data_IF_603306233745
#
_entry.id   IF_603306233745
#
_cell.length_a   1.000
_cell.length_b   1.000
_cell.length_c   1.000
_cell.angle_alpha   90.00
_cell.angle_beta   90.00
_cell.angle_gamma   90.00
#
_symmetry.space_group_name_H-M   'P 1'
#
loop_
_entity.id
_entity.type
_entity.pdbx_description
1 polymer ?
#
# COMPACT_ATOMS: atom_id res chain seq x y z
N UNK A 1 -42.84 -6.04 -20.31
CA UNK A 1 -41.95 -5.20 -20.00
C UNK A 1 -41.88 -4.51 -18.71
N UNK A 2 -42.80 -4.05 -17.75
CA UNK A 2 -42.19 -3.62 -16.50
C UNK A 2 -42.07 -5.08 -15.57
N UNK A 3 -42.00 -6.14 -15.52
CA UNK A 3 -41.52 -7.54 -14.90
C UNK A 3 -40.41 -7.85 -15.27
N UNK A 4 -40.07 -7.67 -16.68
CA UNK A 4 -38.67 -8.25 -17.06
C UNK A 4 -37.50 -7.37 -16.35
N UNK A 5 -37.66 -5.85 -15.64
CA UNK A 5 -36.86 -5.20 -15.25
C UNK A 5 -36.74 -5.45 -13.99
N UNK A 6 -37.52 -5.65 -13.41
CA UNK A 6 -37.25 -5.70 -11.54
C UNK A 6 -36.32 -7.09 -11.63
N UNK A 7 -36.84 -8.32 -11.73
CA UNK A 7 -35.87 -9.64 -12.13
C UNK A 7 -34.51 -9.53 -12.39
N UNK A 8 -34.33 -8.18 -13.33
CA UNK A 8 -32.76 -8.56 -13.74
C UNK A 8 -32.08 -7.59 -12.47
N UNK A 9 -32.70 -6.22 -12.28
CA UNK A 9 -32.22 -5.80 -11.07
C UNK A 9 -31.92 -6.64 -9.69
N UNK A 10 -32.76 -7.18 -9.22
CA UNK A 10 -32.44 -8.05 -8.54
C UNK A 10 -31.19 -8.98 -8.29
N UNK A 11 -30.80 -9.66 -9.63
CA UNK A 11 -29.70 -10.46 -9.71
C UNK A 11 -28.47 -9.65 -10.21
N UNK A 12 -28.36 -8.39 -9.86
CA UNK A 12 -27.20 -7.79 -10.46
C UNK A 12 -26.73 -7.40 -8.73
N UNK A 13 -27.70 -7.38 -7.53
CA UNK A 13 -27.33 -7.33 -6.55
C UNK A 13 -26.82 -8.18 -5.35
N UNK A 14 -26.81 -9.52 -6.01
CA UNK A 14 -26.58 -10.74 -5.44
C UNK A 14 -25.31 -11.37 -6.05
N UNK A 15 -24.21 -10.78 -7.22
CA UNK A 15 -23.14 -11.12 -7.87
C UNK A 15 -21.66 -10.13 -7.00
N UNK A 16 -22.25 -8.75 -6.11
CA UNK A 16 -21.16 -8.05 -5.59
C UNK A 16 -21.21 -8.22 -4.13
N UNK A 17 -21.13 -9.24 -3.37
CA UNK A 17 -21.42 -9.42 -2.00
C UNK A 17 -19.93 -9.95 -1.93
N UNK A 18 -18.75 -9.28 -1.73
CA UNK A 18 -17.55 -9.74 -0.94
C UNK A 18 -17.64 -9.06 0.06
N UNK A 19 -17.28 -10.31 0.96
CA UNK A 19 -18.01 -10.05 2.56
C UNK A 19 -17.07 -8.75 2.96
N UNK A 20 -16.05 -8.04 2.66
CA UNK A 20 -15.11 -6.99 3.11
C UNK A 20 -15.51 -5.63 2.53
N UNK A 21 -16.63 -5.26 1.94
CA UNK A 21 -16.93 -4.35 0.97
C UNK A 21 -18.29 -3.35 1.33
N UNK A 22 -18.92 -3.92 2.39
CA UNK A 22 -20.14 -3.35 3.06
C UNK A 22 -20.12 -2.20 3.76
N UNK A 23 -19.12 -1.42 3.14
CA UNK A 23 -19.34 0.18 4.03
C UNK A 23 -20.68 0.61 4.44
N UNK A 24 -21.11 0.45 5.25
CA UNK A 24 -22.48 0.69 5.54
C UNK A 24 -21.76 1.97 6.21
N UNK A 25 -22.42 3.11 6.07
CA UNK A 25 -22.31 4.15 6.52
C UNK A 25 -22.71 4.23 8.24
N UNK A 26 -22.09 5.15 8.55
CA UNK A 26 -21.95 4.57 10.38
C UNK A 26 -23.22 5.24 10.66
N UNK A 27 -24.19 4.04 10.92
CA UNK A 27 -24.63 4.26 12.00
C UNK A 27 -24.41 3.34 13.25
N UNK A 28 -23.60 3.92 14.53
CA UNK A 28 -23.08 2.46 15.10
C UNK A 28 -24.23 1.69 15.67
N UNK A 29 -24.91 2.18 16.01
CA UNK A 29 -26.52 1.62 16.80
C UNK A 29 -26.89 0.22 15.69
N UNK A 30 -26.61 0.54 14.10
CA UNK A 30 -27.26 -0.27 13.20
C UNK A 30 -26.09 -1.50 12.70
N UNK A 31 -24.37 -1.71 12.92
CA UNK A 31 -23.89 -2.28 13.14
C UNK A 31 -23.71 -3.02 14.05
N UNK A 32 -24.06 -2.43 15.60
CA UNK A 32 -24.18 -3.46 16.75
C UNK A 32 -25.29 -4.48 16.67
N UNK A 33 -26.40 -4.02 16.01
CA UNK A 33 -27.47 -4.53 16.14
C UNK A 33 -27.44 -6.06 14.89
N UNK A 34 -26.73 -5.78 13.99
CA UNK A 34 -26.08 -6.96 12.97
C UNK A 34 -25.76 -8.14 13.31
N UNK A 35 -24.20 -7.34 14.29
CA UNK A 35 -23.43 -8.12 14.97
C UNK A 35 -23.94 -8.89 15.90
N UNK A 36 -25.08 -8.72 16.79
CA UNK A 36 -25.56 -9.30 17.96
C UNK A 36 -26.58 -10.21 16.94
N UNK A 37 -27.24 -9.88 16.09
CA UNK A 37 -27.72 -10.45 15.52
C UNK A 37 -27.41 -12.12 14.54
N UNK A 38 -26.02 -12.08 14.33
CA UNK A 38 -25.40 -12.80 13.71
C UNK A 38 -25.02 -14.11 14.60
N UNK A 39 -24.51 -13.35 15.39
CA UNK A 39 -23.85 -14.17 16.58
C UNK A 39 -25.12 -14.75 17.59
N UNK A 40 -26.24 -14.06 18.14
CA UNK A 40 -27.06 -14.83 18.15
C UNK A 40 -27.96 -16.17 17.46
N UNK A 41 -27.72 -15.81 16.03
CA UNK A 41 -28.18 -16.86 15.19
C UNK A 41 -27.21 -18.12 15.10
N UNK A 42 -25.69 -17.95 15.44
CA UNK A 42 -24.80 -18.53 14.90
C UNK A 42 -24.76 -19.51 16.56
N UNK A 43 -25.36 -18.92 18.20
CA UNK A 43 -24.96 -19.41 19.27
C UNK A 43 -26.56 -20.40 18.83
N UNK A 44 -27.75 -20.15 18.73
CA UNK A 44 -28.62 -20.88 17.98
C UNK A 44 -28.38 -22.12 17.56
N UNK A 45 -27.95 -22.29 16.08
CA UNK A 45 -27.39 -23.21 15.36
C UNK A 45 -26.32 -23.95 16.04
N UNK A 46 -25.35 -23.51 17.31
CA UNK A 46 -24.43 -24.10 17.99
C UNK A 46 -25.10 -25.32 18.65
N UNK A 47 -25.72 -24.73 19.45
CA UNK A 47 -26.60 -25.07 21.09
C UNK A 47 -27.91 -26.45 20.89
N UNK A 48 -28.49 -26.18 19.84
CA UNK A 48 -29.77 -26.94 19.24
C UNK A 48 -30.46 -25.97 20.18
N UNK A 49 -30.92 -24.87 20.03
CA UNK A 49 -32.16 -23.80 20.78
C UNK A 49 -33.27 -24.37 20.97
N UNK A 50 -33.50 -24.38 22.49
CA UNK A 50 -34.72 -24.95 22.63
C UNK A 50 -35.24 -23.04 23.07
N UNK A 51 -36.67 -22.69 22.06
CA UNK A 51 -37.17 -21.19 22.35
C UNK A 51 -37.80 -21.46 23.47
N UNK A 52 -37.62 -22.72 23.99
CA UNK A 52 -38.31 -22.39 25.80
C UNK A 52 -37.51 -22.12 26.70
N UNK A 53 -36.40 -22.15 26.47
CA UNK A 53 -35.22 -22.17 27.79
C UNK A 53 -34.52 -20.94 27.74
N UNK A 54 -34.36 -20.23 28.51
CA UNK A 54 -33.71 -18.84 29.08
C UNK A 54 -31.66 -18.79 28.78
N UNK A 55 -31.49 -18.50 27.92
CA UNK A 55 -29.74 -19.18 27.46
C UNK A 55 -29.16 -17.51 28.26
N UNK A 56 -28.03 -17.46 29.34
CA UNK A 56 -27.38 -16.82 29.44
C UNK A 56 -25.89 -17.40 28.94
N UNK A 57 -25.20 -16.34 28.63
CA UNK A 57 -23.01 -16.97 27.79
C UNK A 57 -22.20 -15.56 27.68
N UNK A 58 -21.28 -16.19 27.81
CA UNK A 58 -19.92 -15.27 27.59
C UNK A 58 -19.51 -14.06 26.42
N UNK A 59 -19.53 -13.95 26.16
CA UNK A 59 -18.96 -12.72 24.98
C UNK A 59 -18.03 -11.61 25.18
N UNK A 60 -16.56 -12.11 24.46
CA UNK A 60 -16.20 -13.31 23.71
C UNK A 60 -15.61 -14.44 25.03
N UNK A 61 -15.94 -15.50 24.19
CA UNK A 61 -15.12 -17.05 25.25
C UNK A 61 -13.57 -17.26 25.20
N UNK A 62 -13.15 -16.43 24.41
CA UNK A 62 -12.21 -16.18 24.40
C UNK A 62 -10.76 -14.92 24.03
N UNK A 63 -10.28 -14.16 24.68
CA UNK A 63 -9.33 -12.86 24.14
C UNK A 63 -7.57 -13.30 24.71
N UNK A 64 -6.98 -11.92 23.32
CA UNK A 64 -6.02 -12.14 23.04
C UNK A 64 -4.65 -11.34 23.83
N UNK A 65 -4.09 -11.14 25.08
CA UNK A 65 -2.94 -10.34 25.36
C UNK A 65 -1.86 -10.49 25.28
N UNK A 66 -0.99 -9.96 24.45
CA UNK A 66 0.56 -9.96 23.78
C UNK A 66 1.23 -8.82 24.87
N UNK A 67 1.55 -9.38 25.53
CA UNK A 67 3.34 -8.87 26.19
C UNK A 67 4.35 -8.02 25.82
N UNK A 68 4.02 -6.91 25.10
CA UNK A 68 4.78 -6.22 23.91
C UNK A 68 6.34 -6.12 24.87
N UNK A 69 7.21 -6.89 23.69
CA UNK A 69 8.57 -6.61 23.75
C UNK A 69 8.95 -5.67 22.60
N UNK A 70 10.61 -4.90 22.89
CA UNK A 70 11.29 -4.10 21.53
C UNK A 70 12.49 -4.22 22.22
N UNK A 71 13.23 -5.21 21.86
CA UNK A 71 14.74 -5.38 21.77
C UNK A 71 14.85 -6.30 23.33
N UNK A 72 15.13 -5.85 24.38
CA UNK A 72 15.32 -5.93 25.58
C UNK A 72 14.87 -5.16 26.34
N UNK A 73 13.89 -4.41 25.58
CA UNK A 73 12.86 -3.31 26.55
C UNK A 73 11.63 -3.96 26.45
N UNK A 74 10.72 -4.42 27.99
CA UNK A 74 9.80 -4.45 28.34
C UNK A 74 8.88 -3.34 27.92
N UNK A 75 7.73 -3.82 27.40
CA UNK A 75 6.86 -2.70 27.07
C UNK A 75 5.60 -2.49 28.13
N UNK A 76 5.94 -1.75 29.45
CA UNK A 76 5.30 -1.46 30.44
C UNK A 76 3.86 -0.49 29.90
N UNK A 77 2.55 -1.04 29.79
CA UNK A 77 1.23 -0.77 29.58
C UNK A 77 0.13 -1.26 30.68
N UNK A 78 -1.03 -0.60 31.30
CA UNK A 78 -1.73 -1.40 31.27
C UNK A 78 -2.80 -1.76 30.50
N UNK A 79 -2.97 -3.44 30.00
CA UNK A 79 -4.01 -3.85 29.08
C UNK A 79 -5.09 -4.44 29.98
N UNK A 80 -6.07 -4.10 29.53
CA UNK A 80 -7.81 -4.69 29.65
C UNK A 80 -8.32 -5.31 28.42
N UNK A 81 -9.22 -6.20 29.28
CA UNK A 81 -10.18 -7.01 28.54
C UNK A 81 -11.62 -6.72 29.22
N UNK A 82 -12.64 -6.69 28.57
CA UNK A 82 -14.20 -6.41 28.81
C UNK A 82 -14.37 -7.54 28.42
N UNK A 83 -15.35 -8.92 29.26
CA UNK A 83 -15.86 -9.77 29.09
C UNK A 83 -17.61 -9.84 29.68
N UNK A 84 -18.16 -9.43 28.34
CA UNK A 84 -19.84 -9.89 28.64
C UNK A 84 -20.44 -10.99 28.75
N UNK A 85 -21.48 -11.09 29.79
CA UNK A 85 -22.45 -11.71 30.20
C UNK A 85 -23.66 -11.27 29.76
N UNK A 86 -24.19 -12.22 29.05
CA UNK A 86 -25.09 -11.50 27.92
C UNK A 86 -26.72 -12.74 27.99
N UNK A 87 -27.77 -12.37 28.21
CA UNK A 87 -28.56 -13.33 27.61
C UNK A 87 -29.17 -12.72 26.05
N UNK A 88 -29.74 -14.42 25.52
CA UNK A 88 -29.96 -14.76 24.74
C UNK A 88 -31.43 -14.03 24.06
N UNK A 89 -31.54 -13.46 23.62
CA UNK A 89 -33.14 -12.83 22.85
C UNK A 89 -33.62 -11.60 23.55
N UNK A 90 -33.95 -12.06 24.45
CA UNK A 90 -35.04 -11.48 25.26
C UNK A 90 -34.22 -11.00 26.91
N UNK A 91 -34.61 -9.86 27.82
CA UNK A 91 -34.23 -9.37 29.24
C UNK A 91 -34.87 -10.53 29.72
N UNK A 92 -34.27 -10.92 31.13
CA UNK A 92 -35.06 -11.49 32.30
C UNK A 92 -36.04 -10.56 32.58
N UNK A 93 -36.85 -11.38 33.81
CA UNK A 93 -38.14 -10.81 33.98
C UNK A 93 -37.46 -10.17 35.66
N UNK A 94 -36.34 -11.13 36.02
CA UNK A 94 -35.53 -11.15 37.48
C UNK A 94 -34.46 -10.55 37.40
N UNK A 95 -33.72 -9.83 38.95
CA UNK A 95 -32.24 -9.57 38.95
C UNK A 95 -31.54 -10.99 38.68
N UNK A 96 -30.43 -10.57 38.12
CA UNK A 96 -29.58 -12.50 38.08
C UNK A 96 -28.64 -12.25 38.91
N UNK A 97 -28.02 -12.45 39.98
CA UNK A 97 -26.61 -12.52 39.98
C UNK A 97 -25.68 -13.44 39.25
N UNK A 98 -24.62 -12.98 39.17
CA UNK A 98 -23.72 -13.44 37.78
C UNK A 98 -22.37 -13.27 38.43
N UNK A 99 -21.63 -14.50 38.75
CA UNK A 99 -20.46 -15.11 39.29
C UNK A 99 -19.42 -15.00 38.07
N UNK A 100 -18.68 -14.54 38.28
CA UNK A 100 -17.36 -14.26 36.98
C UNK A 100 -15.69 -14.58 37.83
N UNK A 101 -15.38 -15.51 37.46
CA UNK A 101 -13.94 -15.54 38.55
C UNK A 101 -12.66 -16.32 38.06
N UNK A 102 -12.02 -16.59 38.52
CA UNK A 102 -10.32 -17.29 37.78
C UNK A 102 -11.41 -18.78 38.15
N UNK A 103 -10.92 -19.91 37.60
CA UNK A 103 -10.96 -21.54 38.30
C UNK A 103 -10.39 -22.25 37.27
N UNK A 104 -9.39 -22.48 37.78
CA UNK A 104 -8.00 -23.36 37.84
C UNK A 104 -8.86 -24.81 37.18
N UNK A 105 -9.66 -25.63 37.91
CA UNK A 105 -10.13 -26.75 37.89
C UNK A 105 -10.71 -26.49 35.87
N UNK A 106 -11.01 -25.54 35.37
CA UNK A 106 -11.45 -25.30 34.21
C UNK A 106 -10.10 -25.27 33.03
N UNK A 107 -9.14 -25.23 33.74
CA UNK A 107 -8.04 -25.71 32.43
C UNK A 107 -7.72 -26.60 31.77
N UNK A 108 -8.16 -28.20 32.80
CA UNK A 108 -8.38 -29.33 31.81
C UNK A 108 -9.26 -29.57 30.98
N UNK A 109 -10.42 -28.76 31.35
CA UNK A 109 -11.46 -28.83 30.08
C UNK A 109 -10.67 -28.05 28.71
N UNK A 110 -10.33 -27.45 28.96
CA UNK A 110 -10.01 -26.66 27.58
C UNK A 110 -8.18 -26.80 27.15
N UNK A 111 -7.77 -27.19 27.97
CA UNK A 111 -6.13 -26.99 27.82
C UNK A 111 -5.92 -27.50 26.01
N UNK A 112 -6.61 -29.03 25.67
CA UNK A 112 -6.16 -29.58 24.64
C UNK A 112 -6.17 -28.47 23.30
N UNK A 113 -7.02 -27.37 23.94
CA UNK A 113 -7.24 -26.66 22.31
C UNK A 113 -6.42 -25.94 22.27
N UNK A 114 -5.58 -25.57 23.58
CA UNK A 114 -4.21 -24.12 23.62
C UNK A 114 -2.52 -24.74 24.29
N UNK A 115 -2.19 -26.12 22.80
CA UNK A 115 -1.07 -26.44 23.11
C UNK A 115 0.32 -25.44 23.42
N UNK A 116 1.22 -25.64 24.21
CA UNK A 116 2.27 -24.92 24.48
C UNK A 116 2.05 -23.59 25.55
N UNK A 117 0.45 -23.89 25.96
CA UNK A 117 0.63 -22.52 27.00
C UNK A 117 0.27 -23.52 28.33
N UNK A 118 0.71 -22.87 29.74
CA UNK A 118 0.64 -23.17 31.02
C UNK A 118 -0.68 -22.66 31.67
N UNK A 119 -0.93 -23.30 32.65
CA UNK A 119 -2.27 -22.70 33.78
C UNK A 119 -1.27 -21.31 34.30
N UNK A 120 -1.74 -20.09 33.87
CA UNK A 120 -1.50 -18.63 34.72
C UNK A 120 -1.87 -18.55 36.20
N UNK A 121 -1.19 -18.34 36.75
CA UNK A 121 -1.23 -17.81 38.54
C UNK A 121 -2.52 -16.40 38.38
N UNK A 122 -3.17 -16.80 39.28
CA UNK A 122 -4.44 -15.83 39.01
C UNK A 122 -4.20 -13.91 39.59
N UNK A 123 -3.12 -14.51 40.76
CA UNK A 123 -2.86 -13.01 41.13
C UNK A 123 -1.93 -12.03 39.54
N UNK A 124 -1.65 -13.10 38.12
CA UNK A 124 -1.54 -11.79 37.18
C UNK A 124 -2.16 -10.77 36.62
N UNK A 125 -3.37 -11.21 37.68
CA UNK A 125 -5.00 -10.11 36.69
C UNK A 125 -5.39 -10.41 37.83
N UNK A 126 -5.73 -8.99 37.75
CA UNK A 126 -6.77 -7.89 38.27
C UNK A 126 -8.56 -8.08 37.45
N UNK A 127 -9.19 -9.08 38.41
CA UNK A 127 -10.64 -8.80 37.83
C UNK A 127 -11.69 -7.78 38.70
N UNK A 128 -12.14 -6.66 37.92
CA UNK A 128 -12.67 -5.65 38.75
C UNK A 128 -13.66 -5.85 39.93
N UNK A 129 -14.24 -6.82 39.67
CA UNK A 129 -15.54 -7.51 40.50
C UNK A 129 -15.57 -8.78 40.23
N UNK A 130 -15.78 -9.49 41.26
CA UNK A 130 -15.90 -10.89 40.51
C UNK A 130 -17.61 -11.45 41.02
N UNK A 131 -18.19 -11.11 41.41
CA UNK A 131 -19.97 -10.97 41.09
C UNK A 131 -20.55 -9.36 40.37
N UNK A 132 -21.74 -9.50 39.70
CA UNK A 132 -22.50 -8.25 39.32
C UNK A 132 -24.41 -8.88 39.59
N UNK A 133 -24.54 -7.99 39.48
CA UNK A 133 -26.17 -7.94 39.24
C UNK A 133 -26.64 -7.60 37.54
N UNK A 134 -27.06 -8.71 36.81
CA UNK A 134 -27.81 -8.09 35.88
C UNK A 134 -29.35 -7.87 36.24
N UNK A 135 -29.89 -6.24 36.09
CA UNK A 135 -30.87 -5.93 36.82
C UNK A 135 -31.83 -6.39 35.55
N UNK A 136 -33.62 -6.66 36.23
CA UNK A 136 -34.43 -6.65 35.85
C UNK A 136 -34.06 -6.18 34.52
N UNK A 137 -35.03 -6.46 32.83
CA UNK A 137 -34.90 -5.56 32.13
C UNK A 137 -33.59 -5.44 30.78
N UNK A 138 -32.40 -5.39 32.02
CA UNK A 138 -30.86 -5.76 31.31
C UNK A 138 -30.90 -6.98 30.57
N UNK A 139 -29.70 -6.82 29.34
CA UNK A 139 -29.90 -8.15 28.44
C UNK A 139 -28.06 -8.60 28.59
N UNK A 140 -27.16 -7.50 29.15
CA UNK A 140 -26.25 -7.71 29.34
C UNK A 140 -25.12 -7.11 30.81
N UNK A 141 -24.13 -7.41 31.40
CA UNK A 141 -23.40 -7.14 31.87
C UNK A 141 -21.67 -7.42 31.80
N UNK A 142 -21.03 -6.49 31.70
CA UNK A 142 -19.20 -6.15 31.74
C UNK A 142 -18.53 -6.67 32.71
N UNK A 143 -17.39 -7.45 32.81
CA UNK A 143 -16.97 -7.14 33.82
C UNK A 143 -15.70 -7.21 33.00
N UNK A 144 -14.29 -6.55 33.76
CA UNK A 144 -12.85 -5.91 33.37
C UNK A 144 -11.53 -6.86 33.86
N UNK A 145 -11.25 -7.30 32.76
CA UNK A 145 -10.03 -7.92 33.40
C UNK A 145 -8.85 -6.88 33.06
N UNK A 146 -7.98 -6.69 34.05
CA UNK A 146 -6.70 -5.82 34.08
C UNK A 146 -5.55 -6.55 34.37
N UNK A 147 -4.14 -6.05 33.39
CA UNK A 147 -3.15 -6.44 33.88
C UNK A 147 -1.85 -5.05 33.88
N UNK A 148 -1.76 -4.77 34.92
CA UNK A 148 -0.78 -3.52 35.19
C UNK A 148 0.60 -3.99 35.45
N UNK A 149 1.60 -5.03 35.55
CA UNK A 149 2.78 -5.30 35.02
C UNK A 149 2.71 -6.56 34.52
N UNK A 150 3.52 -5.84 33.11
CA UNK A 150 3.24 -7.30 32.05
C UNK A 150 5.13 -8.40 32.01
N UNK A 151 6.19 -7.18 33.04
CA UNK A 151 7.45 -7.94 33.59
C UNK A 151 7.00 -9.46 34.23
N UNK A 152 6.08 -10.17 34.34
CA UNK A 152 5.45 -11.45 35.53
C UNK A 152 5.47 -11.99 33.98
N UNK A 153 5.25 -11.81 32.85
CA UNK A 153 4.94 -12.91 31.67
C UNK A 153 5.91 -13.04 31.02
N UNK A 154 7.05 -14.34 31.42
CA UNK A 154 7.93 -14.62 30.62
C UNK A 154 7.56 -16.06 29.83
N UNK A 155 5.93 -16.61 30.21
CA UNK A 155 6.14 -17.76 29.40
C UNK A 155 4.27 -17.30 28.66
N UNK A 156 3.93 -18.62 27.66
CA UNK A 156 3.15 -18.40 26.93
C UNK A 156 1.84 -18.65 28.72
N UNK A 157 0.79 -18.14 29.41
CA UNK A 157 -0.40 -18.80 29.65
C UNK A 157 -1.78 -18.41 29.58
N UNK A 158 -2.55 -18.88 30.18
CA UNK A 158 -3.60 -19.32 29.89
C UNK A 158 -4.20 -18.83 31.21
N UNK A 159 -5.61 -18.32 31.31
CA UNK A 159 -6.31 -17.97 32.74
C UNK A 159 -7.61 -18.04 32.21
N UNK A 160 -8.03 -19.57 32.51
CA UNK A 160 -9.57 -19.57 32.67
C UNK A 160 -10.58 -18.90 33.57
N UNK A 161 -11.73 -18.71 33.56
CA UNK A 161 -12.46 -17.57 34.31
C UNK A 161 -13.86 -18.41 33.75
N UNK A 162 -14.63 -18.83 34.94
CA UNK A 162 -16.14 -19.28 34.64
C UNK A 162 -17.12 -19.04 35.17
N UNK A 163 -18.04 -19.07 34.31
CA UNK A 163 -19.54 -18.45 34.72
C UNK A 163 -20.12 -18.90 35.50
N UNK A 164 -20.61 -18.88 36.28
CA UNK A 164 -21.56 -19.13 37.29
C UNK A 164 -22.85 -18.26 37.51
N UNK A 165 -23.97 -18.58 37.67
CA UNK A 165 -25.42 -18.18 37.35
C UNK A 165 -25.95 -18.82 38.97
N UNK A 166 -26.84 -18.14 39.97
CA UNK A 166 -27.56 -19.21 40.81
C UNK A 166 -29.64 -19.44 40.33
N UNK A 167 -29.65 -18.55 39.18
CA UNK A 167 -30.87 -18.47 38.98
C UNK A 167 -31.03 -19.96 37.67
N UNK A 168 -31.57 -21.35 38.76
CA UNK A 168 -32.20 -22.83 37.65
C UNK A 168 -33.26 -22.41 37.01
N UNK A 169 -33.81 -21.07 36.30
CA UNK A 169 -34.24 -20.81 35.11
C UNK A 169 -33.56 -20.36 33.70
N UNK A 170 -32.46 -19.96 34.42
CA UNK A 170 -31.37 -19.84 33.27
C UNK A 170 -30.63 -21.20 33.02
N UNK A 171 -29.71 -21.32 31.20
CA UNK A 171 -29.00 -22.45 30.75
C UNK A 171 -28.18 -22.03 30.80
N UNK A 172 -26.62 -22.31 31.11
CA UNK A 172 -25.24 -21.82 30.37
C UNK A 172 -25.41 -22.88 28.93
N UNK A 173 -25.03 -22.62 27.84
CA UNK A 173 -24.55 -22.95 26.98
C UNK A 173 -23.25 -23.60 26.54
N UNK A 174 -22.84 -25.13 26.28
CA UNK A 174 -21.67 -26.04 26.93
C UNK A 174 -20.68 -25.21 25.86
N UNK A 175 -19.52 -24.97 26.92
CA UNK A 175 -18.49 -24.23 25.94
C UNK A 175 -18.31 -22.68 26.09
N UNK A 176 -19.83 -22.20 26.65
CA UNK A 176 -19.91 -20.70 26.49
C UNK A 176 -19.91 -20.17 28.12
N UNK A 177 -19.50 -21.14 28.95
CA UNK A 177 -19.73 -20.94 30.82
C UNK A 177 -18.23 -20.53 30.88
N UNK A 178 -17.18 -20.66 30.10
CA UNK A 178 -16.03 -20.53 30.38
C UNK A 178 -14.95 -19.56 29.50
N UNK A 179 -14.43 -18.39 30.17
CA UNK A 179 -13.89 -17.28 28.89
C UNK A 179 -12.27 -17.97 29.39
N UNK A 180 -11.24 -17.74 28.45
CA UNK A 180 -10.10 -17.92 28.33
C UNK A 180 -9.10 -16.97 28.22
N UNK A 181 -8.17 -15.96 29.25
CA UNK A 181 -7.43 -15.23 28.47
C UNK A 181 -6.32 -15.26 28.47
N UNK A 182 -5.95 -15.77 27.05
CA UNK A 182 -4.31 -16.13 26.59
C UNK A 182 -3.41 -14.67 26.74
N UNK A 183 -2.21 -15.08 27.41
CA UNK A 183 -1.51 -14.15 27.74
C UNK A 183 -0.20 -14.91 27.20
N UNK A 184 0.50 -14.36 26.60
CA UNK A 184 2.05 -14.29 25.67
C UNK A 184 2.91 -13.65 25.80
N UNK A 185 4.24 -13.51 25.57
CA UNK A 185 5.16 -12.89 25.23
C UNK A 185 5.32 -12.64 23.70
N UNK A 186 5.37 -11.65 23.41
CA UNK A 186 5.42 -11.05 21.72
C UNK A 186 6.63 -10.20 22.08
N UNK A 187 7.65 -10.58 20.78
CA UNK A 187 8.47 -9.43 20.40
C UNK A 187 8.03 -8.40 19.17
N UNK A 188 7.87 -6.85 19.29
CA UNK A 188 7.23 -5.69 18.22
C UNK A 188 8.08 -5.93 17.18
N UNK A 189 7.91 -6.55 16.09
CA UNK A 189 9.03 -6.69 14.83
C UNK A 189 8.60 -4.90 13.91
N UNK A 190 9.92 -4.63 13.69
CA UNK A 190 9.68 -3.48 12.76
C UNK A 190 10.54 -4.03 11.22
N UNK A 191 9.56 -3.96 10.62
CA UNK A 191 10.11 -4.09 9.00
C UNK A 191 9.96 -2.71 8.12
N UNK A 192 10.39 -2.55 6.60
CA UNK A 192 10.47 -2.24 5.52
C UNK A 192 9.23 -2.68 4.69
N UNK A 193 8.47 -1.97 4.34
CA UNK A 193 7.55 -2.64 3.01
C UNK A 193 8.18 -2.92 2.19
N UNK A 194 8.98 -2.06 1.34
CA UNK A 194 9.99 -2.29 0.20
C UNK A 194 11.51 -2.15 1.17
N UNK A 195 12.57 -2.68 0.55
CA UNK A 195 13.76 -2.65 0.82
C UNK A 195 14.61 -2.10 -0.31
N UNK A 196 14.12 -2.08 -1.25
CA UNK A 196 14.71 -1.54 -2.93
C UNK A 196 14.17 -0.49 -3.18
N UNK A 197 14.28 0.65 -3.86
CA UNK A 197 13.45 1.60 -4.26
C UNK A 197 14.77 1.57 -5.52
N UNK A 198 14.53 1.35 -7.19
CA UNK A 198 15.11 1.82 -8.48
C UNK A 198 14.80 3.41 -8.73
N UNK A 199 15.99 3.81 -9.41
CA UNK A 199 15.98 4.82 -10.38
C UNK A 199 16.64 5.26 -11.31
N UNK A 200 15.74 5.18 -12.47
CA UNK A 200 16.77 6.26 -13.57
C UNK A 200 17.11 7.27 -14.09
N UNK A 201 17.92 7.15 -14.40
CA UNK A 201 18.65 8.73 -14.49
C UNK A 201 19.52 8.96 -15.75
N UNK A 202 19.19 9.98 -16.65
CA UNK A 202 19.86 10.44 -17.91
C UNK A 202 21.55 10.71 -17.72
N UNK A 203 22.03 10.30 -18.38
CA UNK A 203 23.79 11.28 -18.65
C UNK A 203 23.90 11.85 -19.93
N UNK A 204 24.00 13.09 -19.64
CA UNK A 204 24.45 13.92 -21.04
C UNK A 204 25.17 14.48 -20.97
N UNK A 205 26.42 14.88 -21.89
CA UNK A 205 27.00 16.14 -21.43
C UNK A 205 28.14 16.11 -19.95
N UNK A 206 28.54 15.19 -19.12
CA UNK A 206 29.66 15.66 -18.61
C UNK A 206 28.18 15.32 -17.24
N UNK A 207 26.92 15.37 -17.15
CA UNK A 207 25.80 15.78 -15.71
C UNK A 207 25.05 14.76 -15.90
N UNK A 208 24.22 14.70 -15.04
CA UNK A 208 23.57 13.63 -14.88
C UNK A 208 22.26 14.61 -14.41
N UNK A 209 20.90 13.73 -15.11
CA UNK A 209 19.53 14.30 -14.75
C UNK A 209 19.02 13.59 -14.26
N UNK A 210 17.56 13.92 -13.37
CA UNK A 210 16.60 13.70 -12.95
C UNK A 210 15.26 14.36 -12.99
N UNK A 211 14.73 13.55 -13.59
CA UNK A 211 13.05 14.48 -13.43
C UNK A 211 12.75 14.96 -11.59
N UNK A 212 12.07 16.05 -12.19
CA UNK A 212 11.74 16.89 -10.74
C UNK A 212 10.80 16.06 -9.89
N UNK A 213 9.89 15.29 -10.64
CA UNK A 213 8.80 14.43 -9.86
C UNK A 213 9.55 12.89 -9.36
N UNK A 214 10.96 12.52 -9.30
CA UNK A 214 11.74 11.26 -9.35
C UNK A 214 12.82 11.86 -8.04
N UNK A 215 13.03 12.96 -7.84
CA UNK A 215 14.48 13.16 -6.82
C UNK A 215 13.73 12.53 -5.44
N UNK A 216 12.24 12.88 -4.94
CA UNK A 216 11.64 12.08 -3.94
C UNK A 216 12.26 10.27 -3.54
N UNK A 217 13.07 10.00 -3.24
CA UNK A 217 12.64 8.46 -2.32
C UNK A 217 12.06 8.51 -1.06
N UNK A 218 11.19 7.74 -0.99
CA UNK A 218 10.21 7.31 0.13
C UNK A 218 10.52 5.63 0.58
N UNK A 219 10.86 5.35 1.77
CA UNK A 219 10.77 4.20 2.36
C UNK A 219 9.52 4.17 3.39
N UNK A 220 8.57 3.29 3.59
CA UNK A 220 7.38 2.76 4.59
C UNK A 220 8.57 1.52 5.67
N UNK A 221 8.02 2.42 6.71
CA UNK A 221 8.45 1.25 7.90
C UNK A 221 7.42 0.84 8.80
N UNK A 222 7.55 -0.09 9.36
CA UNK A 222 5.90 -0.80 9.60
C UNK A 222 6.40 -1.66 10.66
N UNK A 223 5.44 -1.21 11.79
CA UNK A 223 5.65 -2.05 13.24
C UNK A 223 4.76 -3.34 13.05
N UNK A 224 4.71 -4.50 13.63
CA UNK A 224 3.44 -5.20 14.01
C UNK A 224 2.41 -5.07 15.57
N UNK A 225 2.60 -3.67 16.29
CA UNK A 225 2.02 -3.34 17.07
C UNK A 225 2.40 -1.55 16.91
N UNK A 226 1.47 -0.88 17.71
CA UNK A 226 1.41 0.22 18.56
C UNK A 226 3.38 0.88 18.58
N UNK A 227 3.82 1.08 18.73
CA UNK A 227 4.97 1.61 19.65
C UNK A 227 4.92 2.91 20.96
N UNK A 228 5.36 2.32 22.23
CA UNK A 228 5.33 3.79 22.58
C UNK A 228 5.32 4.78 22.59
N UNK A 229 5.63 5.94 23.43
CA UNK A 229 5.96 7.55 23.00
C UNK A 229 7.72 7.71 23.17
N UNK A 230 8.24 8.51 22.51
CA UNK A 230 9.31 8.34 22.49
C UNK A 230 10.48 7.76 21.96
N UNK A 231 10.19 6.87 20.76
CA UNK A 231 10.87 6.14 19.86
C UNK A 231 10.85 7.46 18.97
N UNK A 232 12.17 7.05 18.35
CA UNK A 232 12.53 7.45 16.71
C UNK A 232 12.84 6.82 15.33
N UNK A 233 12.73 6.64 14.57
CA UNK A 233 13.03 5.56 13.59
C UNK A 233 13.79 7.00 12.69
N UNK A 234 14.96 6.95 12.19
CA UNK A 234 15.99 7.78 11.59
C UNK A 234 16.17 6.81 9.67
N UNK A 235 16.62 7.00 8.69
CA UNK A 235 17.39 6.67 8.29
C UNK A 235 18.94 6.99 7.84
N UNK A 236 19.63 5.99 8.33
CA UNK A 236 21.39 5.93 8.14
C UNK A 236 21.75 5.28 6.77
N UNK A 237 22.93 6.25 5.99
CA UNK A 237 24.00 5.49 5.28
C UNK A 237 24.99 4.37 5.89
N UNK A 238 25.15 3.33 4.96
CA UNK A 238 25.25 2.06 5.34
C UNK A 238 26.35 1.41 4.28
N UNK A 239 27.75 2.17 4.42
CA UNK A 239 28.38 1.61 3.17
C UNK A 239 28.85 0.21 3.06
N UNK A 240 28.95 -0.03 4.37
CA UNK A 240 29.22 -1.57 4.34
C UNK A 240 28.44 -2.67 3.76
N UNK A 241 27.13 -2.29 3.26
CA UNK A 241 26.04 -2.84 2.84
C UNK A 241 26.30 -2.94 1.51
N UNK A 242 27.14 -3.24 0.67
CA UNK A 242 27.81 -2.88 -0.56
C UNK A 242 26.80 -4.19 -1.58
N UNK A 243 25.80 -3.67 -2.87
CA UNK A 243 25.18 -4.49 -3.49
C UNK A 243 26.51 -5.64 -4.65
N UNK A 244 26.39 -6.60 -5.17
CA UNK A 244 27.29 -6.88 -5.30
C UNK A 244 26.70 -6.51 -7.28
N UNK A 245 27.49 -6.58 -7.70
CA UNK A 245 27.42 -5.84 -9.10
C UNK A 245 27.49 -4.23 -9.23
N UNK A 246 27.03 -3.39 -8.51
CA UNK A 246 26.72 -2.01 -8.27
C UNK A 246 28.30 -1.21 -7.58
N UNK A 247 28.50 -0.27 -8.20
CA UNK A 247 29.30 1.25 -8.05
C UNK A 247 28.30 1.72 -6.58
N UNK A 248 29.24 1.90 -5.58
CA UNK A 248 29.53 2.79 -4.13
C UNK A 248 28.25 4.00 -5.16
N UNK A 249 27.45 4.78 -4.49
CA UNK A 249 26.69 6.12 -4.92
C UNK A 249 27.45 6.94 -4.23
N UNK A 250 27.73 8.01 -4.63
CA UNK A 250 28.73 9.19 -4.05
C UNK A 250 28.04 9.73 -2.83
N UNK A 251 29.07 10.26 -2.52
CA UNK A 251 28.38 10.66 -0.62
C UNK A 251 27.92 11.91 -0.83
N UNK A 252 26.50 12.18 -0.21
CA UNK A 252 25.91 13.22 -0.58
C UNK A 252 24.84 13.12 -1.15
N UNK A 253 24.78 12.22 -2.33
CA UNK A 253 23.78 12.09 -3.00
C UNK A 253 21.83 12.00 -2.24
N UNK A 254 22.24 11.55 -0.87
CA UNK A 254 20.81 11.01 -0.03
C UNK A 254 20.45 12.57 0.62
N UNK A 255 21.15 13.79 0.29
CA UNK A 255 21.11 14.66 0.74
C UNK A 255 20.99 15.10 2.39
N UNK A 256 20.24 15.48 3.11
CA UNK A 256 19.36 15.41 4.30
C UNK A 256 18.58 14.24 4.56
N UNK A 257 19.24 12.86 5.49
CA UNK A 257 18.25 11.78 5.61
C UNK A 257 17.34 12.37 7.18
N UNK A 258 16.30 11.53 7.25
CA UNK A 258 15.30 11.94 7.73
C UNK A 258 15.20 11.24 9.21
N UNK A 259 14.83 11.74 10.28
CA UNK A 259 14.69 10.88 11.71
C UNK A 259 13.17 11.65 11.72
N UNK A 260 12.43 10.91 12.82
CA UNK A 260 10.93 11.20 12.95
C UNK A 260 10.74 10.25 13.70
N UNK A 261 9.61 10.82 14.68
CA UNK A 261 8.85 10.26 15.83
C UNK A 261 8.03 8.92 15.10
N UNK A 262 8.32 7.69 15.82
CA UNK A 262 7.69 6.40 15.85
C UNK A 262 6.82 5.81 16.88
N UNK A 263 5.30 6.53 16.80
CA UNK A 263 4.77 6.06 17.52
C UNK A 263 3.22 5.49 16.88
N UNK A 264 3.46 5.12 15.65
CA UNK A 264 2.32 4.49 15.11
C UNK A 264 2.97 3.04 14.43
N UNK A 265 1.96 2.44 14.14
CA UNK A 265 2.50 1.13 13.19
C UNK A 265 2.85 1.27 11.72
N UNK A 266 2.62 2.28 11.13
CA UNK A 266 3.60 2.48 9.75
C UNK A 266 4.51 4.20 9.81
N UNK A 267 4.99 4.37 9.81
CA UNK A 267 5.63 5.57 9.58
C UNK A 267 6.81 5.64 7.88
N UNK A 268 6.56 6.60 7.09
CA UNK A 268 7.23 7.19 6.10
C UNK A 268 8.22 7.77 6.23
N UNK A 269 9.60 7.41 5.73
CA UNK A 269 10.30 8.40 5.94
C UNK A 269 10.84 9.01 4.23
N UNK A 270 10.69 10.02 3.97
CA UNK A 270 11.06 10.92 3.17
C UNK A 270 12.14 11.65 2.99
N UNK A 271 13.13 11.80 1.71
CA UNK A 271 14.29 12.53 1.44
C UNK A 271 14.37 12.56 0.08
N UNK A 272 15.13 13.74 -0.86
CA UNK A 272 15.59 13.83 -2.15
C UNK A 272 16.56 14.00 -2.21
N UNK A 273 16.77 13.17 -3.38
CA UNK A 273 18.12 12.65 -4.40
C UNK A 273 18.66 13.65 -4.31
N UNK A 274 20.10 14.42 -4.79
CA UNK A 274 21.17 14.90 -5.44
C UNK A 274 21.87 14.73 -6.13
N UNK A 275 21.13 15.42 -7.63
CA UNK A 275 21.86 14.64 -8.34
C UNK A 275 23.25 14.80 -9.21
N UNK A 276 23.61 16.26 -8.69
CA UNK A 276 25.03 16.99 -9.15
C UNK A 276 26.31 16.17 -8.54
N UNK A 277 26.32 15.03 -8.01
CA UNK A 277 27.18 14.23 -7.36
C UNK A 277 27.57 13.04 -8.39
N UNK A 278 26.90 12.83 -8.78
CA UNK A 278 27.05 11.94 -9.98
C UNK A 278 28.24 12.12 -11.32
N UNK A 279 29.03 12.00 -11.55
CA UNK A 279 29.80 12.69 -12.48
C UNK A 279 29.83 11.50 -13.32
N UNK A 280 29.32 10.21 -13.75
CA UNK A 280 29.51 9.04 -14.56
C UNK A 280 28.59 8.14 -14.92
N UNK A 281 28.05 7.69 -15.96
CA UNK A 281 27.03 6.65 -16.17
C UNK A 281 27.29 5.38 -15.30
N UNK A 282 26.72 4.54 -15.12
CA UNK A 282 26.96 3.19 -14.26
C UNK A 282 25.53 2.75 -13.51
N UNK A 283 26.10 1.37 -12.87
CA UNK A 283 25.06 1.14 -11.79
C UNK A 283 25.49 1.54 -10.94
N UNK A 284 24.37 2.18 -10.00
CA UNK A 284 24.80 2.96 -8.37
C UNK A 284 24.02 1.76 -7.37
N UNK A 285 24.54 2.52 -6.25
CA UNK A 285 23.33 1.64 -4.92
C UNK A 285 23.94 3.01 -4.15
N UNK A 286 22.86 3.52 -3.32
CA UNK A 286 23.06 3.82 -2.12
C UNK A 286 22.46 3.16 -0.89
N UNK A 287 23.57 2.31 0.09
CA UNK A 287 23.03 1.89 0.58
C UNK A 287 22.71 2.19 2.11
N UNK A 288 21.26 2.05 2.61
CA UNK A 288 21.02 2.47 3.86
C UNK A 288 20.50 1.20 4.69
N UNK A 289 19.87 1.57 5.90
CA UNK A 289 19.49 1.23 7.23
C UNK A 289 18.78 2.38 7.54
N UNK A 290 17.44 1.54 8.40
CA UNK A 290 16.81 2.26 9.10
C UNK A 290 17.12 1.82 10.48
N UNK A 291 17.36 3.01 11.46
CA UNK A 291 17.58 2.42 13.09
C UNK A 291 16.43 3.25 13.53
N UNK A 292 15.88 2.17 15.05
CA UNK A 292 15.15 3.16 15.91
C UNK A 292 16.10 2.93 16.93
N UNK A 293 15.51 4.81 17.98
CA UNK A 293 16.37 5.05 18.44
C UNK A 293 15.21 5.29 19.88
N UNK A 294 15.53 5.26 20.90
CA UNK A 294 15.26 5.24 22.63
C UNK A 294 14.84 7.03 22.65
N UNK A 295 14.32 7.39 23.45
CA UNK A 295 14.34 8.54 24.23
C UNK A 295 15.89 9.26 24.79
N UNK A 296 16.67 8.52 24.88
CA UNK A 296 18.20 8.71 24.98
C UNK A 296 18.78 8.93 23.85
N UNK A 297 18.25 8.16 23.04
CA UNK A 297 18.91 8.38 21.70
C UNK A 297 20.07 6.74 21.56
N UNK A 298 19.55 6.16 22.33
CA UNK A 298 20.10 4.77 21.70
C UNK A 298 19.45 4.04 21.24
N UNK A 299 20.34 3.31 19.96
CA UNK A 299 19.73 2.65 18.80
C UNK A 299 19.96 1.56 19.24
N UNK A 300 18.34 0.50 18.90
CA UNK A 300 18.12 -0.84 18.82
C UNK A 300 18.71 -1.62 17.66
N UNK A 301 19.22 -2.51 18.11
CA UNK A 301 19.60 -3.34 17.10
C UNK A 301 18.14 -4.11 16.24
N UNK A 302 18.69 -4.16 15.41
CA UNK A 302 17.58 -4.50 14.44
C UNK A 302 17.73 -5.28 13.75
N UNK A 303 16.87 -6.24 12.76
CA UNK A 303 17.76 -7.57 12.07
C UNK A 303 16.64 -7.14 10.71
N UNK A 304 17.98 -7.47 9.72
CA UNK A 304 17.42 -7.12 8.43
C UNK A 304 16.82 -5.79 8.02
N UNK A 305 17.36 -4.67 8.49
CA UNK A 305 17.05 -3.51 8.62
C UNK A 305 17.79 -2.79 7.08
N UNK A 306 18.17 -3.49 6.09
CA UNK A 306 18.68 -3.00 5.03
C UNK A 306 17.82 -2.47 4.20
N UNK A 307 18.17 -1.21 3.72
CA UNK A 307 17.58 -0.89 2.36
C UNK A 307 18.75 -0.39 1.43
N UNK A 308 17.98 -0.22 0.08
CA UNK A 308 18.97 0.48 -1.10
C UNK A 308 18.02 1.33 -2.08
N UNK A 309 18.73 2.43 -2.82
CA UNK A 309 18.34 3.11 -3.49
C UNK A 309 19.27 2.62 -4.80
N UNK A 310 18.95 1.64 -5.75
CA UNK A 310 19.72 1.42 -7.25
C UNK A 310 19.21 2.70 -8.04
N UNK A 311 20.45 3.10 -8.55
CA UNK A 311 20.19 3.98 -9.78
C UNK A 311 20.61 3.56 -11.16
N UNK A 312 20.46 3.50 -12.04
CA UNK A 312 20.67 3.08 -13.26
C UNK A 312 20.84 4.39 -14.25
N UNK A 313 21.90 4.58 -14.21
CA UNK A 313 22.40 5.98 -14.97
C UNK A 313 22.98 5.83 -16.45
N UNK A 314 21.22 5.96 -17.42
CA UNK A 314 21.60 5.66 -18.90
C UNK A 314 22.50 6.92 -20.05
N UNK A 315 23.13 6.79 -20.37
CA UNK A 315 23.87 7.88 -21.12
C UNK A 315 22.41 8.02 -23.04
N UNK A 316 22.12 9.27 -22.67
CA UNK A 316 22.05 9.50 -24.21
C UNK A 316 22.86 10.07 -25.22
N UNK A 317 22.83 9.58 -26.17
CA UNK A 317 23.84 9.92 -27.06
C UNK A 317 23.50 9.89 -28.26
N UNK A 318 23.75 11.04 -28.67
CA UNK A 318 23.51 11.87 -30.33
C UNK A 318 23.73 11.13 -31.16
N UNK A 319 22.63 10.71 -32.39
CA UNK A 319 22.52 9.77 -33.37
C UNK A 319 21.65 10.76 -34.56
N UNK A 320 22.35 10.26 -36.07
CA UNK A 320 21.95 10.29 -36.62
C UNK A 320 21.23 8.68 -37.33
N UNK A 321 20.75 8.32 -36.78
CA UNK A 321 20.70 6.92 -37.19
C UNK A 321 20.44 5.78 -36.17
N UNK A 322 19.31 6.25 -34.90
CA UNK A 322 19.10 5.56 -33.91
C UNK A 322 17.59 5.31 -34.15
N UNK A 323 16.61 5.63 -35.41
CA UNK A 323 15.46 5.30 -35.64
C UNK A 323 15.05 4.33 -36.60
N UNK A 324 14.48 3.39 -36.70
CA UNK A 324 13.66 3.32 -37.95
C UNK A 324 12.20 3.04 -37.79
N UNK A 325 11.87 2.14 -38.90
CA UNK A 325 10.19 2.11 -39.05
C UNK A 325 10.01 0.39 -38.94
N UNK A 326 9.18 0.20 -38.15
CA UNK A 326 8.50 -1.49 -37.83
C UNK A 326 7.20 -1.51 -37.80
N UNK A 327 6.72 -2.41 -37.97
CA UNK A 327 5.50 -2.97 -38.52
C UNK A 327 4.85 -2.85 -36.94
N UNK A 328 5.45 -3.14 -35.89
CA UNK A 328 4.91 -3.76 -34.67
C UNK A 328 5.73 -2.41 -33.06
N UNK A 329 5.11 -2.02 -32.79
CA UNK A 329 5.89 -0.89 -31.50
C UNK A 329 6.64 -2.53 -30.69
N UNK A 330 7.67 -2.05 -30.19
CA UNK A 330 8.58 -2.72 -28.88
C UNK A 330 8.66 -2.10 -28.07
N UNK A 331 8.64 -2.97 -26.67
CA UNK A 331 8.53 -2.50 -25.38
C UNK A 331 7.14 -2.55 -24.61
N UNK A 332 6.88 -2.13 -23.46
CA UNK A 332 5.29 -1.74 -22.87
C UNK A 332 5.27 0.04 -23.47
N UNK A 333 3.58 -0.36 -23.60
CA UNK A 333 3.16 0.99 -23.71
C UNK A 333 2.86 1.67 -22.12
N UNK A 334 3.36 3.10 -22.18
CA UNK A 334 3.55 4.10 -20.97
C UNK A 334 2.06 4.49 -20.85
N UNK A 335 1.54 4.94 -19.45
CA UNK A 335 0.78 5.63 -19.23
C UNK A 335 1.03 7.33 -19.49
N UNK A 336 -0.05 7.87 -20.18
CA UNK A 336 0.16 9.43 -21.15
C UNK A 336 0.00 10.57 -19.96
N UNK A 337 -0.92 10.13 -18.75
CA UNK A 337 -1.70 11.25 -18.38
C UNK A 337 -0.65 12.27 -17.44
N UNK A 338 0.53 12.27 -17.38
CA UNK A 338 1.50 12.65 -16.61
C UNK A 338 2.30 13.43 -17.73
N UNK A 339 2.29 13.07 -19.10
CA UNK A 339 3.16 13.35 -19.94
C UNK A 339 2.38 14.74 -20.67
N UNK A 340 3.42 16.03 -20.95
CA UNK A 340 3.13 17.64 -20.85
C UNK A 340 3.43 17.61 -22.50
N UNK A 341 2.42 18.26 -22.83
CA UNK A 341 2.72 18.76 -24.41
C UNK A 341 2.79 19.94 -24.78
N UNK A 342 4.21 20.18 -25.22
CA UNK A 342 4.79 21.83 -25.81
C UNK A 342 4.75 21.51 -27.71
N UNK A 343 4.47 23.40 -28.06
CA UNK A 343 5.14 23.24 -29.81
C UNK A 343 5.49 24.43 -30.03
N UNK A 344 5.99 24.53 -30.69
CA UNK A 344 6.45 25.87 -31.53
C UNK A 344 6.42 25.59 -33.12
N UNK A 345 5.89 26.86 -33.91
CA UNK A 345 5.01 26.62 -35.17
C UNK A 345 3.25 26.49 -34.73
N UNK A 346 2.85 26.52 -36.33
CA UNK A 346 1.95 26.15 -36.34
C UNK A 346 0.87 25.16 -36.23
N UNK A 347 0.13 24.96 -34.98
CA UNK A 347 -0.89 23.31 -34.89
C UNK A 347 -2.64 24.16 -34.92
N UNK A 348 -3.45 23.27 -35.58
CA UNK A 348 -4.98 23.18 -35.37
C UNK A 348 -5.61 22.31 -34.12
N UNK A 349 -6.56 22.99 -33.82
CA UNK A 349 -6.99 21.64 -32.28
C UNK A 349 -5.43 21.73 -31.57
N UNK A 350 -6.19 21.34 -30.23
CA UNK A 350 -5.54 21.13 -29.06
C UNK A 350 -4.72 20.22 -29.18
N UNK A 351 -2.94 20.36 -28.99
CA UNK A 351 -2.23 19.28 -28.88
C UNK A 351 -2.25 18.52 -27.66
N UNK A 352 -3.06 18.26 -27.05
CA UNK A 352 -4.00 17.37 -26.02
C UNK A 352 -4.59 16.38 -25.84
N UNK A 353 -5.13 16.34 -27.33
CA UNK A 353 -5.78 15.34 -28.24
C UNK A 353 -4.59 14.32 -29.02
N UNK A 354 -3.51 14.42 -28.99
CA UNK A 354 -1.99 13.51 -29.38
C UNK A 354 -2.06 12.46 -28.23
N UNK A 355 -2.53 13.15 -26.61
CA UNK A 355 -2.40 11.91 -25.30
C UNK A 355 -3.71 11.71 -24.49
N UNK A 356 -4.89 12.29 -25.46
CA UNK A 356 -5.91 11.91 -24.21
C UNK A 356 -6.85 10.33 -24.05
N UNK A 357 -5.92 9.60 -25.29
CA UNK A 357 -7.10 8.23 -25.28
C UNK A 357 -8.31 8.30 -25.97
N UNK A 358 -8.51 9.42 -26.63
CA UNK A 358 -9.90 9.11 -27.70
C UNK A 358 -9.33 9.45 -28.83
N UNK A 359 -9.59 8.35 -29.89
CA UNK A 359 -9.02 7.94 -31.22
C UNK A 359 -10.15 9.51 -32.22
N UNK A 360 -11.15 9.51 -31.48
CA UNK A 360 -11.43 10.19 -32.31
C UNK A 360 -11.53 11.68 -32.16
N UNK A 361 -10.43 12.25 -31.43
CA UNK A 361 -10.05 13.91 -31.30
C UNK A 361 -8.75 13.65 -32.05
N UNK A 362 -8.13 14.81 -32.33
CA UNK A 362 -7.18 14.87 -33.49
C UNK A 362 -6.32 16.42 -33.35
N UNK A 363 -4.90 16.47 -33.91
CA UNK A 363 -4.16 17.90 -34.65
C UNK A 363 -3.72 17.83 -35.23
N UNK A 364 -3.62 18.89 -36.20
CA UNK A 364 -3.17 19.24 -37.10
C UNK A 364 -1.68 19.74 -36.70
N UNK A 365 -1.08 19.79 -37.26
CA UNK A 365 0.82 20.42 -37.05
C UNK A 365 1.06 21.08 -38.74
N UNK A 366 1.44 21.99 -38.53
CA UNK A 366 1.95 22.41 -39.95
C UNK A 366 3.23 21.72 -39.96
N UNK A 367 3.89 22.29 -41.74
CA UNK A 367 5.08 21.82 -41.87
C UNK A 367 5.95 23.07 -40.94
N UNK A 368 7.20 22.70 -40.69
CA UNK A 368 7.78 23.22 -39.93
C UNK A 368 7.96 23.47 -38.22
N UNK A 369 6.62 22.87 -37.98
CA UNK A 369 6.32 22.92 -36.52
C UNK A 369 7.41 21.84 -35.60
N UNK A 370 7.29 22.21 -34.29
CA UNK A 370 8.02 20.97 -33.72
C UNK A 370 6.77 21.01 -32.36
N UNK A 371 7.04 19.60 -32.04
CA UNK A 371 5.87 19.26 -30.79
C UNK A 371 6.72 18.31 -30.33
N UNK A 372 6.75 18.92 -28.60
CA UNK A 372 7.69 18.12 -27.65
C UNK A 372 6.52 17.85 -26.55
N UNK A 373 7.10 16.20 -26.17
CA UNK A 373 6.11 15.80 -25.41
C UNK A 373 7.38 15.68 -23.69
N UNK A 374 6.79 16.22 -22.49
CA UNK A 374 7.83 16.17 -21.44
C UNK A 374 7.18 15.33 -20.74
N UNK A 375 8.78 14.23 -20.73
CA UNK A 375 8.24 13.18 -19.33
C UNK A 375 8.34 13.78 -18.08
N UNK A 376 7.47 13.53 -17.08
CA UNK A 376 7.85 14.31 -15.55
C UNK A 376 8.98 13.26 -14.61
N UNK A 377 10.05 12.14 -15.42
CA UNK A 377 10.96 11.47 -14.96
C UNK A 377 11.51 11.06 -16.13
N UNK A 378 12.73 10.51 -16.55
CA UNK A 378 13.63 9.93 -17.26
C UNK A 378 12.71 8.52 -17.34
N UNK A 379 12.83 8.66 -18.84
CA UNK A 379 11.98 7.46 -19.01
C UNK A 379 13.47 6.73 -20.25
N UNK A 380 12.73 5.39 -20.61
CA UNK A 380 13.86 4.61 -21.33
C UNK A 380 13.35 4.06 -22.58
N UNK A 381 13.13 5.48 -23.70
CA UNK A 381 11.73 5.25 -24.60
C UNK A 381 12.51 4.30 -25.79
N UNK A 382 11.92 3.15 -26.03
CA UNK A 382 11.61 1.96 -27.21
C UNK A 382 11.29 1.99 -28.49
N UNK A 383 10.13 2.64 -28.44
CA UNK A 383 9.27 3.02 -29.80
C UNK A 383 8.47 4.20 -29.74
N UNK A 384 8.04 5.04 -30.71
CA UNK A 384 6.78 6.11 -30.85
C UNK A 384 5.58 5.31 -31.54
N UNK A 385 4.37 5.57 -31.47
CA UNK A 385 3.72 5.17 -32.72
C UNK A 385 2.89 6.63 -32.84
N UNK A 386 2.94 7.04 -33.79
CA UNK A 386 1.90 7.88 -34.50
C UNK A 386 0.58 8.04 -35.31
N UNK A 387 -0.24 8.11 -34.49
CA UNK A 387 -1.27 7.54 -35.20
C UNK A 387 -1.86 8.96 -36.10
N UNK A 388 -1.93 8.27 -37.23
CA UNK A 388 -2.39 9.39 -38.35
C UNK A 388 -3.90 9.61 -38.53
N UNK A 389 -4.81 10.46 -39.08
CA UNK A 389 -5.97 10.53 -39.22
C UNK A 389 -5.47 9.95 -41.08
N UNK A 390 -7.53 10.10 -41.45
CA UNK A 390 -7.43 9.90 -42.71
C UNK A 390 -6.58 11.21 -44.00
N UNK A 391 -6.45 10.41 -44.71
CA UNK A 391 -5.46 11.68 -45.68
C UNK A 391 -3.72 12.06 -44.87
N UNK A 392 -3.28 11.70 -44.53
CA UNK A 392 -1.91 12.16 -43.56
C UNK A 392 -1.27 12.62 -44.98
N UNK A 393 -0.74 14.07 -44.90
CA UNK A 393 0.22 14.05 -46.04
C UNK A 393 1.77 13.87 -45.23
N UNK A 394 2.23 13.33 -44.59
CA UNK A 394 3.69 13.43 -43.76
C UNK A 394 4.08 12.45 -44.67
N UNK A 395 5.41 13.29 -45.05
CA UNK A 395 6.77 12.47 -45.71
C UNK A 395 7.57 12.02 -44.98
N UNK A 396 8.33 13.13 -43.72
CA UNK A 396 9.45 12.63 -43.17
C UNK A 396 9.21 13.79 -41.68
N UNK A 397 9.56 13.16 -40.86
CA UNK A 397 10.08 13.35 -39.49
C UNK A 397 11.00 13.22 -38.83
N UNK A 398 11.54 14.44 -37.98
CA UNK A 398 12.80 14.12 -37.29
C UNK A 398 12.82 13.48 -35.76
N UNK A 399 13.44 13.00 -35.18
CA UNK A 399 13.13 12.29 -34.07
C UNK A 399 14.52 13.40 -33.04
N UNK A 400 13.94 13.38 -32.21
CA UNK A 400 14.75 14.29 -30.82
C UNK A 400 14.91 13.53 -29.73
N UNK A 401 15.54 13.79 -28.59
CA UNK A 401 15.67 13.41 -27.35
C UNK A 401 16.32 14.52 -26.84
N UNK A 402 15.96 15.03 -25.31
CA UNK A 402 16.48 16.07 -24.49
C UNK A 402 16.60 15.31 -23.10
N UNK A 403 17.49 15.85 -22.07
CA UNK A 403 16.79 15.84 -20.98
C UNK A 403 16.33 17.49 -20.23
N UNK A 404 16.62 17.89 -20.69
CA UNK A 404 16.37 19.69 -20.55
C UNK A 404 16.25 20.14 -21.62
N UNK A 405 15.22 21.34 -21.85
CA UNK A 405 14.72 22.33 -22.47
C UNK A 405 15.89 23.35 -22.96
N UNK A 406 16.29 23.10 -24.33
CA UNK A 406 16.84 23.25 -25.31
C UNK A 406 18.22 22.60 -25.63
N UNK A 407 18.24 21.29 -25.42
CA UNK A 407 19.35 20.49 -25.37
C UNK A 407 18.33 19.01 -25.79
N UNK A 408 17.97 19.23 -26.94
CA UNK A 408 17.17 18.44 -27.96
C UNK A 408 18.34 17.52 -29.11
N UNK A 409 18.76 16.27 -28.60
CA UNK A 409 19.61 15.79 -29.71
C UNK A 409 18.61 14.83 -30.42
N UNK A 410 19.13 15.10 -32.34
CA UNK A 410 18.80 14.46 -33.16
C UNK A 410 19.06 12.62 -32.51
N UNK A 411 17.95 11.93 -32.83
CA UNK A 411 18.36 10.11 -33.08
C UNK A 411 18.09 9.69 -34.44
N UNK A 412 17.33 10.76 -35.40
CA UNK A 412 17.66 10.52 -36.66
C UNK A 412 16.39 11.05 -36.75
N UNK A 413 16.06 10.81 -38.87
CA UNK A 413 14.41 10.87 -38.66
C UNK A 413 14.43 9.88 -40.07
N UNK A 414 12.77 9.68 -39.76
CA UNK A 414 12.47 8.63 -40.62
C UNK A 414 11.91 9.31 -41.79
N UNK A 415 11.16 8.62 -43.21
CA UNK A 415 10.34 8.71 -44.47
C UNK A 415 9.29 7.60 -44.29
N UNK A 416 8.06 8.31 -44.37
CA UNK A 416 7.09 7.33 -44.58
C UNK A 416 5.99 7.63 -45.64
N UNK A 417 6.39 6.60 -45.98
CA UNK A 417 5.60 6.65 -47.32
C UNK A 417 4.63 5.77 -47.41
N UNK A 418 3.78 5.50 -46.73
CA UNK A 418 2.55 4.65 -46.32
C UNK A 418 1.38 5.46 -45.60
N UNK A 419 -0.18 4.81 -45.49
CA UNK A 419 -1.28 4.98 -45.04
C UNK A 419 -1.66 4.27 -43.68
N UNK A 420 -1.99 5.04 -42.53
CA UNK A 420 -1.82 4.69 -41.26
C UNK A 420 -0.82 4.74 -40.16
N UNK A 421 -1.05 4.15 -39.22
CA UNK A 421 -0.04 4.40 -37.99
C UNK A 421 1.42 4.51 -38.31
N UNK A 422 2.19 5.18 -38.11
CA UNK A 422 4.16 5.22 -38.21
C UNK A 422 4.33 4.87 -36.96
N UNK A 423 4.63 3.78 -36.89
CA UNK A 423 5.49 2.41 -35.74
C UNK A 423 6.70 3.21 -36.17
N UNK A 424 7.59 4.01 -35.25
CA UNK A 424 8.96 4.64 -34.87
C UNK A 424 9.45 3.60 -33.93
N UNK A 425 10.83 3.07 -34.26
CA UNK A 425 11.32 2.15 -33.11
C UNK A 425 12.86 2.48 -32.81
N UNK A 426 13.27 2.83 -31.94
CA UNK A 426 14.76 2.98 -31.52
C UNK A 426 15.77 1.77 -31.41
N UNK A 427 16.99 1.71 -32.42
CA UNK A 427 17.50 0.40 -32.31
C UNK A 427 18.35 0.38 -30.91
N UNK A 428 18.70 1.50 -30.64
CA UNK A 428 19.17 1.07 -29.06
C UNK A 428 17.80 2.21 -28.19
N UNK A 429 17.27 2.08 -27.29
CA UNK A 429 16.24 2.51 -26.69
C UNK A 429 16.75 4.29 -25.54
N UNK A 430 16.40 4.77 -25.73
CA UNK A 430 16.92 6.05 -25.49
C UNK A 430 16.57 6.92 -24.28
N UNK A 431 17.25 7.51 -23.41
CA UNK A 431 16.95 7.52 -22.04
C UNK A 431 16.58 9.04 -22.38
N UNK A 432 15.45 9.57 -21.81
CA UNK A 432 14.98 10.61 -22.24
C UNK A 432 14.33 11.49 -21.29
N UNK A 433 13.72 13.06 -20.77
CA UNK A 433 13.09 13.08 -20.36
C UNK A 433 12.38 14.11 -21.48
N UNK A 434 12.71 14.84 -22.38
CA UNK A 434 12.02 15.31 -23.65
C UNK A 434 12.35 14.82 -24.76
N UNK A 435 11.33 14.34 -25.61
CA UNK A 435 11.18 14.10 -26.87
C UNK A 435 10.41 14.98 -27.65
N UNK A 436 11.34 15.01 -29.04
CA UNK A 436 10.55 16.29 -30.25
C UNK A 436 10.57 15.59 -31.25
N UNK A 437 9.51 15.74 -31.82
CA UNK A 437 9.02 15.30 -33.07
C UNK A 437 9.36 16.71 -33.88
N UNK A 438 10.46 16.57 -34.97
CA UNK A 438 10.91 18.36 -35.76
C UNK A 438 10.76 18.10 -36.84
N UNK A 439 10.62 19.07 -38.12
CA UNK A 439 11.19 19.13 -39.22
C UNK A 439 10.08 18.12 -39.47
N UNK A 440 8.64 18.62 -39.41
CA UNK A 440 8.17 17.65 -40.43
C UNK A 440 7.82 18.50 -41.88
N UNK A 441 7.79 17.34 -42.86
CA UNK A 441 7.93 17.75 -44.06
C UNK A 441 6.81 16.60 -45.07
N UNK A 442 6.00 17.79 -45.77
CA UNK A 442 4.57 17.23 -46.14
C UNK A 442 5.35 16.64 -47.71
N UNK A 443 4.33 15.58 -48.40
CA UNK A 443 4.31 14.96 -49.39
C UNK A 443 4.22 15.96 -50.51
N UNK A 444 5.10 15.81 -52.09
CA UNK A 444 5.18 16.88 -52.89
C UNK A 444 3.93 16.88 -52.95
N UNK A 445 2.97 16.08 -53.60
CA UNK A 445 1.62 15.76 -53.86
C UNK A 445 0.29 16.28 -52.84
N UNK A 446 1.10 17.08 -51.71
CA UNK A 446 -0.19 17.45 -50.54
C UNK A 446 -0.98 18.48 -50.82
N UNK A 447 -2.27 18.60 -50.75
CA UNK A 447 -2.80 19.19 -51.07
C UNK A 447 -3.24 20.25 -49.78
N UNK A 448 -2.44 20.13 -48.83
CA UNK A 448 -2.54 21.02 -47.91
C UNK A 448 -0.84 21.06 -47.10
N UNK A 449 -0.72 22.51 -46.35
CA UNK A 449 0.52 22.07 -45.38
C UNK A 449 0.66 21.41 -43.91
N UNK A 450 -0.95 20.56 -43.53
CA UNK A 450 -1.16 20.27 -42.53
C UNK A 450 -1.30 18.40 -42.04
N UNK A 451 -0.80 17.97 -41.73
CA UNK A 451 -0.90 16.97 -41.35
C UNK A 451 -1.10 16.22 -39.96
N UNK A 452 -2.30 15.72 -39.83
CA UNK A 452 -2.92 15.25 -38.98
C UNK A 452 -2.84 14.08 -38.37
N UNK A 453 -2.78 14.07 -36.62
CA UNK A 453 -2.25 12.80 -35.88
C UNK A 453 -3.71 12.84 -34.86
N UNK A 454 -4.12 11.68 -34.75
CA UNK A 454 -5.22 11.42 -33.43
C UNK A 454 -4.66 10.86 -32.00
N UNK A 455 -3.10 10.38 -32.30
CA UNK A 455 -2.30 10.11 -30.84
C UNK A 455 -0.66 9.60 -31.21
N UNK A 456 -0.29 10.00 -30.15
CA UNK A 456 0.96 9.31 -29.76
C UNK A 456 1.28 8.77 -28.83
N UNK A 457 1.84 7.51 -28.93
CA UNK A 457 1.80 6.14 -27.94
C UNK A 457 3.31 6.16 -27.88
N UNK A 458 3.82 5.99 -26.62
CA UNK A 458 5.16 5.75 -26.41
C UNK A 458 5.38 4.43 -25.38
N UNK A 459 6.50 4.05 -25.43
CA UNK A 459 6.76 2.04 -24.94
C UNK A 459 8.25 2.57 -24.70
N UNK A 460 8.20 1.87 -23.53
CA UNK A 460 9.61 1.76 -22.57
C UNK A 460 10.00 0.09 -23.08
N UNK A 461 11.56 0.21 -22.69
CA UNK A 461 12.00 -0.82 -22.80
C UNK A 461 11.94 -1.81 -21.69
#
# INVERSE_FOLDING_TARGET
MKEFIITLSCFSLLVSCNKDEITIEKNESTTWQIDKKIEDDDIRTQLGYDPRLNYIYLRPTVAELPMLSFGNVTINRDYTKEVEVRLLDKPYDKDIQVSFAYDASAYDKVKANYSGFELGDENLVQLSEATKTLSRGETSVTFTLTISNNSNFKKKVILPYALKVTDSGLTLPKGKDVFVLKVFPEEIKITAESKVVSKLLGYYNGSVYIGNSDKEVTFTIKSSYELPSGLKVALVRDDSAVLSGRILAPAGVEGTLPEDDFNDVSKKLTFELAEDYFTNKGEYALPLKYVVKDASGVEQELSNNKLFVNFDIKELVASTDNVEITETPQGTKMDRKSIKIGHSGGTYNSTRYLIDDDPNTYAYVREGTSLYFIMPKVKLIKSIVLKTVKNNELKSVGIYAGMTKGLDHQQGSVTFNGTGDLVITFKKAVPLIRLGLKDFVNREDANSNWMGFSEVNFYEE
#
